data_IF_986453485986
#
_entry.id   IF_986453485986
#
_cell.length_a   1.000
_cell.length_b   1.000
_cell.length_c   1.000
_cell.angle_alpha   90.00
_cell.angle_beta   90.00
_cell.angle_gamma   90.00
#
_symmetry.space_group_name_H-M   'P 1'
#
loop_
_entity.id
_entity.type
_entity.pdbx_description
1 polymer ?
#
# COMPACT_ATOMS: atom_id res chain seq x y z
N UNK A 1 -41.90 -44.11 -10.44
CA UNK A 1 -40.74 -42.95 -10.32
C UNK A 1 -41.10 -41.92 -9.53
N UNK A 2 -40.27 -41.32 -9.28
CA UNK A 2 -39.63 -39.87 -8.83
C UNK A 2 -38.82 -39.44 -7.25
N UNK A 3 -38.03 -39.24 -7.75
CA UNK A 3 -36.76 -38.88 -7.24
C UNK A 3 -37.10 -37.73 -6.37
N UNK A 4 -36.96 -37.10 -5.55
CA UNK A 4 -36.88 -36.26 -4.21
C UNK A 4 -35.50 -35.97 -4.07
N UNK A 5 -35.44 -35.11 -5.10
CA UNK A 5 -34.08 -34.12 -4.96
C UNK A 5 -34.08 -32.89 -3.20
N UNK A 6 -33.79 -33.34 -2.11
CA UNK A 6 -33.93 -32.13 -1.46
C UNK A 6 -32.21 -31.19 -2.02
N UNK A 7 -32.35 -30.29 -2.90
CA UNK A 7 -31.27 -29.25 -3.26
C UNK A 7 -31.37 -28.35 -1.66
N UNK A 8 -29.98 -28.91 -0.98
CA UNK A 8 -29.39 -27.65 -0.47
C UNK A 8 -29.08 -26.46 -0.56
N UNK A 9 -29.87 -25.36 -0.98
CA UNK A 9 -29.64 -23.77 -0.78
C UNK A 9 -28.90 -23.19 0.07
N UNK A 10 -27.10 -23.51 0.39
CA UNK A 10 -26.42 -22.97 0.67
C UNK A 10 -26.35 -21.82 0.39
N UNK A 11 -27.04 -21.05 1.25
CA UNK A 11 -27.40 -19.33 1.52
C UNK A 11 -25.85 -18.63 1.67
N UNK A 12 -24.52 -18.92 0.83
CA UNK A 12 -23.52 -17.89 0.91
C UNK A 12 -23.80 -16.24 1.11
N UNK A 13 -24.41 -16.45 2.54
CA UNK A 13 -24.24 -14.78 2.58
C UNK A 13 -22.86 -14.05 2.87
N UNK A 14 -22.41 -13.67 1.55
CA UNK A 14 -21.61 -12.32 0.97
C UNK A 14 -22.16 -11.33 2.07
N UNK A 15 -21.67 -11.09 3.16
CA UNK A 15 -21.53 -10.36 4.27
C UNK A 15 -21.22 -9.24 3.48
N UNK A 16 -21.89 -7.95 2.65
CA UNK A 16 -21.37 -7.15 2.12
C UNK A 16 -20.25 -6.53 3.08
N UNK A 17 -18.79 -6.95 2.51
CA UNK A 17 -17.50 -5.81 3.11
C UNK A 17 -17.90 -4.72 2.65
N UNK A 18 -18.12 -3.50 3.50
CA UNK A 18 -18.11 -2.14 3.18
C UNK A 18 -16.93 -2.14 3.03
N UNK A 19 -16.92 -1.43 1.72
CA UNK A 19 -15.36 -1.62 0.64
C UNK A 19 -14.42 -0.13 1.43
N UNK A 20 -13.91 -0.86 2.82
CA UNK A 20 -12.89 0.27 3.40
C UNK A 20 -11.85 -0.14 2.49
N UNK A 21 -11.52 1.87 2.25
CA UNK A 21 -10.40 1.66 1.96
C UNK A 21 -9.10 1.21 2.65
N UNK A 22 -8.11 1.12 1.49
CA UNK A 22 -6.68 0.47 2.00
C UNK A 22 -5.76 1.06 2.90
N UNK A 23 -6.56 2.76 2.81
CA UNK A 23 -6.13 4.02 3.58
C UNK A 23 -6.66 3.50 5.19
N UNK A 24 -7.65 3.68 5.00
CA UNK A 24 -8.08 3.73 6.38
C UNK A 24 -8.14 2.27 7.08
N UNK A 25 -7.99 1.00 6.45
CA UNK A 25 -7.72 -0.23 6.95
C UNK A 25 -6.04 -0.09 7.63
N UNK A 26 -5.03 0.36 6.53
CA UNK A 26 -3.79 1.11 7.01
C UNK A 26 -3.23 1.88 8.12
N UNK A 27 -4.20 3.01 8.39
CA UNK A 27 -4.59 3.80 9.27
C UNK A 27 -4.75 2.80 10.69
N UNK A 28 -5.87 1.98 10.71
CA UNK A 28 -5.68 1.56 12.32
C UNK A 28 -4.23 0.70 12.85
N UNK A 29 -3.23 0.17 11.90
CA UNK A 29 -2.05 -0.27 12.03
C UNK A 29 -1.67 0.77 12.83
N UNK A 30 -1.68 1.98 12.53
CA UNK A 30 -1.05 3.13 13.22
C UNK A 30 -1.78 3.27 14.50
N UNK A 31 -2.52 3.04 15.23
CA UNK A 31 -3.53 3.15 16.40
C UNK A 31 -3.18 1.97 17.25
N UNK A 32 -2.83 0.73 16.46
CA UNK A 32 -2.31 -0.44 17.25
C UNK A 32 -1.15 -0.50 18.65
N UNK A 33 -1.56 -0.41 19.74
CA UNK A 33 -0.25 -0.87 20.62
C UNK A 33 0.01 -2.01 20.71
N UNK A 34 0.86 -2.22 21.97
CA UNK A 34 1.27 -3.44 22.24
C UNK A 34 0.18 -4.74 22.76
N UNK A 35 -0.35 -3.86 23.41
CA UNK A 35 -1.49 -4.37 24.07
C UNK A 35 -3.13 -5.08 23.21
N UNK A 36 -3.03 -4.44 21.77
CA UNK A 36 -3.91 -4.63 20.99
C UNK A 36 -4.47 -6.60 21.22
N UNK A 37 -5.45 -6.62 21.36
CA UNK A 37 -6.46 -8.40 21.42
C UNK A 37 -6.13 -8.85 19.76
N UNK A 38 -5.84 -10.06 19.95
CA UNK A 38 -5.18 -10.92 19.04
C UNK A 38 -6.41 -10.65 17.74
N UNK A 39 -7.35 -10.90 18.44
CA UNK A 39 -8.59 -10.66 17.69
C UNK A 39 -8.74 -9.42 16.67
N UNK A 40 -8.85 -8.22 17.26
CA UNK A 40 -8.97 -6.90 16.38
C UNK A 40 -7.76 -7.21 15.26
N UNK A 41 -6.45 -7.87 16.20
CA UNK A 41 -5.17 -7.48 15.02
C UNK A 41 -5.53 -8.52 13.96
N UNK A 42 -6.22 -9.99 14.31
CA UNK A 42 -6.75 -10.79 13.03
C UNK A 42 -7.63 -9.91 12.24
N UNK A 43 -8.59 -9.68 12.84
CA UNK A 43 -9.52 -8.83 11.97
C UNK A 43 -9.18 -7.88 11.12
N UNK A 44 -8.22 -7.27 11.86
CA UNK A 44 -7.47 -6.14 10.44
C UNK A 44 -6.59 -6.44 9.78
N UNK A 45 -6.08 -7.35 9.88
CA UNK A 45 -4.89 -8.31 8.56
C UNK A 45 -6.19 -9.24 7.46
N UNK A 46 -7.19 -9.90 8.14
CA UNK A 46 -8.16 -10.19 7.08
C UNK A 46 -8.87 -8.82 5.98
N UNK A 47 -9.00 -8.12 6.87
CA UNK A 47 -9.62 -6.50 5.93
C UNK A 47 -8.21 -6.41 5.39
N UNK A 48 -7.20 -6.07 5.80
CA UNK A 48 -5.62 -5.54 4.89
C UNK A 48 -5.42 -6.67 3.74
N UNK A 49 -5.97 -7.97 4.17
CA UNK A 49 -5.54 -8.98 3.20
C UNK A 49 -6.44 -8.70 1.62
N UNK A 50 -8.07 -8.38 2.27
CA UNK A 50 -8.72 -7.79 0.96
C UNK A 50 -8.66 -6.32 0.45
N UNK A 51 -8.26 -5.40 1.01
CA UNK A 51 -8.06 -4.19 0.88
C UNK A 51 -6.81 -4.29 -0.56
N UNK A 52 -5.15 -5.00 0.19
CA UNK A 52 -4.38 -5.38 -1.00
C UNK A 52 -4.59 -5.91 -2.21
N UNK A 53 -5.65 -7.06 -1.64
CA UNK A 53 -5.37 -7.63 -3.35
C UNK A 53 -6.96 -6.55 -4.24
N UNK A 54 -7.67 -6.24 -3.56
CA UNK A 54 -8.43 -5.02 -4.44
C UNK A 54 -7.32 -4.02 -4.97
N UNK A 55 -6.11 -3.07 -4.08
CA UNK A 55 -5.17 -2.17 -4.82
C UNK A 55 -4.56 -2.70 -5.72
N UNK A 56 -4.30 -4.09 -5.18
CA UNK A 56 -3.13 -4.95 -6.72
C UNK A 56 -4.07 -5.15 -7.84
N UNK A 57 -5.58 -5.15 -7.87
CA UNK A 57 -5.63 -5.75 -8.71
C UNK A 57 -6.82 -4.47 -9.61
N UNK A 58 -6.60 -3.33 -8.95
CA UNK A 58 -7.12 -2.01 -9.53
C UNK A 58 -5.77 -1.80 -10.52
N UNK A 59 -5.96 -1.82 -11.55
CA UNK A 59 -5.55 -1.21 -13.01
C UNK A 59 -3.96 -2.02 -12.96
N UNK A 60 -2.91 -1.35 -13.56
CA UNK A 60 -1.62 -2.05 -14.50
C UNK A 60 -0.97 -1.43 -13.62
N UNK A 61 -0.94 -1.58 -11.93
CA UNK A 61 0.06 -0.49 -11.40
C UNK A 61 1.06 -1.52 -11.89
N UNK A 62 2.60 -0.71 -11.83
CA UNK A 62 3.75 -1.91 -12.06
C UNK A 62 4.32 -2.92 -10.71
N UNK A 63 3.84 -2.30 -9.26
CA UNK A 63 3.71 -2.81 -8.31
C UNK A 63 3.13 -4.36 -7.73
N UNK A 64 2.29 -4.47 -8.97
CA UNK A 64 0.90 -5.26 -8.44
C UNK A 64 1.38 -6.69 -7.98
N UNK A 65 2.39 -7.57 -8.47
CA UNK A 65 2.93 -9.09 -8.20
C UNK A 65 3.23 -8.62 -6.66
N UNK A 66 4.01 -7.62 -6.35
CA UNK A 66 4.58 -7.93 -5.00
C UNK A 66 3.16 -7.07 -4.18
N UNK A 67 2.37 -6.63 -4.39
CA UNK A 67 1.23 -6.49 -3.46
C UNK A 67 0.74 -7.56 -3.28
N UNK A 68 0.23 -8.61 -4.07
CA UNK A 68 -0.18 -10.01 -4.25
C UNK A 68 0.90 -10.85 -3.62
N UNK A 69 2.03 -10.72 -3.38
CA UNK A 69 2.99 -11.22 -3.13
C UNK A 69 2.92 -10.90 -1.23
N UNK A 70 2.70 -9.83 -0.59
CA UNK A 70 2.10 -9.15 0.67
C UNK A 70 0.61 -9.86 0.79
N UNK A 71 -0.11 -10.21 0.38
CA UNK A 71 -1.72 -10.62 0.67
C UNK A 71 -1.11 -12.20 0.94
N UNK A 72 -0.01 -13.32 0.56
CA UNK A 72 0.49 -14.29 0.95
C UNK A 72 0.97 -14.35 1.89
N UNK A 73 2.15 -13.27 2.29
CA UNK A 73 2.56 -13.06 3.91
C UNK A 73 1.65 -12.61 4.81
N UNK A 74 0.46 -11.73 4.60
CA UNK A 74 -0.53 -11.66 5.51
C UNK A 74 -1.50 -12.91 5.75
N UNK A 75 -1.24 -13.92 5.35
CA UNK A 75 -2.27 -14.98 5.10
C UNK A 75 -1.51 -16.10 6.31
N UNK A 76 -0.45 -15.63 5.86
CA UNK A 76 0.73 -16.88 6.59
C UNK A 76 1.13 -16.00 7.90
N UNK A 77 0.80 -14.90 8.10
CA UNK A 77 0.95 -14.35 9.57
C UNK A 77 -0.29 -14.43 10.52
N UNK A 78 -1.65 -14.48 10.23
CA UNK A 78 -2.88 -14.63 10.35
C UNK A 78 -2.65 -15.53 11.93
N UNK A 79 -2.29 -16.89 11.11
CA UNK A 79 -2.47 -18.07 11.78
C UNK A 79 -1.06 -17.96 13.11
N UNK A 80 -0.09 -17.16 13.07
CA UNK A 80 0.87 -16.82 13.92
C UNK A 80 0.58 -15.61 14.93
N UNK A 81 -0.49 -14.94 14.43
CA UNK A 81 -1.23 -13.76 15.67
C UNK A 81 -2.29 -14.48 16.22
N UNK A 82 -3.62 -15.64 15.72
CA UNK A 82 -4.05 -16.53 16.28
C UNK A 82 -3.58 -17.17 16.98
N UNK A 83 -2.11 -17.72 17.11
CA UNK A 83 -1.41 -18.57 18.03
C UNK A 83 -0.77 -17.91 18.92
N UNK A 84 -0.64 -16.49 19.01
CA UNK A 84 0.01 -15.92 19.33
C UNK A 84 1.90 -15.68 19.67
N UNK A 85 1.93 -16.38 18.40
CA UNK A 85 3.88 -16.41 17.94
C UNK A 85 4.25 -15.35 17.21
N UNK A 86 3.29 -14.79 16.70
CA UNK A 86 3.81 -13.66 15.81
C UNK A 86 4.27 -12.31 16.86
N UNK A 87 5.85 -11.96 16.37
CA UNK A 87 6.70 -11.06 16.73
C UNK A 87 5.66 -9.39 16.20
N UNK A 88 5.37 -8.60 17.11
CA UNK A 88 5.04 -7.30 16.85
C UNK A 88 6.05 -6.34 15.72
N UNK A 89 7.26 -6.76 15.72
CA UNK A 89 8.20 -6.23 14.23
C UNK A 89 8.18 -7.03 13.21
N UNK A 90 7.44 -7.52 13.36
CA UNK A 90 7.05 -8.79 11.79
C UNK A 90 6.20 -7.91 11.33
N UNK A 91 5.15 -7.58 11.91
CA UNK A 91 3.85 -7.14 11.69
C UNK A 91 4.10 -6.00 11.37
N UNK A 92 4.95 -4.83 11.95
CA UNK A 92 5.15 -3.81 11.78
C UNK A 92 5.97 -3.37 10.07
N UNK A 93 7.03 -4.38 10.49
CA UNK A 93 7.51 -4.47 9.17
C UNK A 93 7.31 -5.06 7.63
N UNK A 94 5.76 -5.75 7.57
CA UNK A 94 4.73 -6.22 7.11
C UNK A 94 4.17 -4.68 6.08
N UNK A 95 3.44 -4.48 7.52
CA UNK A 95 2.86 -3.13 7.35
C UNK A 95 3.71 -1.94 6.56
N UNK A 96 4.18 -1.53 6.73
CA UNK A 96 5.60 -0.72 6.36
C UNK A 96 6.07 -0.85 4.73
N UNK A 97 6.03 -2.37 4.92
CA UNK A 97 5.70 -2.83 3.67
C UNK A 97 4.70 -2.93 2.83
N UNK A 98 3.55 -3.11 3.24
CA UNK A 98 2.62 -2.54 2.14
C UNK A 98 2.29 -1.37 1.88
N UNK A 99 2.63 -0.26 2.83
CA UNK A 99 2.37 0.92 2.78
C UNK A 99 3.24 1.45 1.77
N UNK A 100 4.53 1.33 1.37
CA UNK A 100 5.73 1.36 0.58
C UNK A 100 4.96 0.67 -1.14
N UNK A 101 4.68 0.30 -0.78
CA UNK A 101 4.02 -0.70 -2.19
C UNK A 101 3.00 -0.13 -2.51
N UNK A 102 1.94 0.28 -2.04
CA UNK A 102 0.92 1.06 -1.64
C UNK A 102 1.07 2.30 -2.49
N UNK A 103 1.95 3.34 -2.02
CA UNK A 103 2.23 4.49 -2.32
C UNK A 103 2.49 4.63 -3.77
N UNK A 104 4.01 3.42 -3.80
CA UNK A 104 4.92 3.43 -4.97
C UNK A 104 3.64 3.09 -6.60
N UNK A 105 2.57 1.79 -6.36
CA UNK A 105 1.65 1.47 -7.37
C UNK A 105 1.01 2.87 -7.67
N UNK A 106 0.70 3.31 -6.45
CA UNK A 106 -0.36 4.69 -6.87
C UNK A 106 0.67 5.90 -7.67
N UNK A 107 1.92 5.78 -7.24
CA UNK A 107 2.67 6.89 -7.96
C UNK A 107 3.32 6.23 -9.14
N UNK A 108 3.47 4.95 -9.76
CA UNK A 108 3.71 4.21 -10.95
C UNK A 108 2.44 4.52 -12.11
N UNK A 109 1.19 4.37 -11.36
CA UNK A 109 -0.17 4.73 -12.30
C UNK A 109 -0.30 6.09 -12.50
N UNK A 110 -0.17 7.32 -11.50
CA UNK A 110 -0.05 8.57 -11.97
C UNK A 110 1.12 8.94 -12.82
N UNK A 111 2.41 8.61 -12.58
CA UNK A 111 2.91 9.04 -14.45
C UNK A 111 2.58 7.77 -15.11
N UNK A 112 2.36 6.58 -15.42
CA UNK A 112 1.71 5.97 -16.79
C UNK A 112 0.38 7.27 -16.97
N UNK A 113 -0.50 7.71 -16.26
CA UNK A 113 -1.60 8.66 -16.49
C UNK A 113 -1.04 10.36 -16.98
N UNK A 114 0.21 10.50 -17.40
CA UNK A 114 0.78 11.31 -18.41
C UNK A 114 1.20 13.00 -17.46
N UNK A 115 -0.01 13.32 -17.00
CA UNK A 115 0.59 14.61 -16.48
C UNK A 115 0.61 14.88 -14.92
N UNK A 116 1.40 15.54 -14.43
CA UNK A 116 1.35 15.49 -12.83
C UNK A 116 0.48 16.81 -12.16
N UNK A 117 -0.15 17.66 -13.00
CA UNK A 117 -0.31 18.97 -12.59
C UNK A 117 -2.03 18.85 -12.24
N UNK A 118 -2.23 19.48 -11.07
CA UNK A 118 -3.09 19.11 -10.15
C UNK A 118 -3.17 18.15 -9.16
N UNK A 119 -2.33 16.95 -8.97
CA UNK A 119 -1.94 15.82 -8.39
C UNK A 119 -1.11 16.29 -6.94
N UNK A 120 -0.88 17.57 -7.02
CA UNK A 120 0.41 16.98 -5.76
C UNK A 120 -0.09 16.77 -4.76
N UNK A 121 -1.52 16.87 -4.00
CA UNK A 121 -2.04 16.28 -2.43
C UNK A 121 -1.90 15.03 -2.90
N UNK A 122 -2.41 13.89 -3.65
CA UNK A 122 -2.27 12.77 -3.92
C UNK A 122 -0.67 12.20 -4.28
N UNK A 123 0.15 13.02 -4.63
CA UNK A 123 1.60 12.78 -4.90
C UNK A 123 2.40 12.72 -3.21
N UNK A 124 1.93 13.97 -2.46
CA UNK A 124 2.54 13.52 -1.12
C UNK A 124 1.89 12.87 -0.02
N UNK A 125 0.37 12.30 -0.60
CA UNK A 125 -0.20 11.23 0.53
C UNK A 125 0.85 9.87 -0.11
N UNK A 126 0.67 9.46 -1.22
CA UNK A 126 1.71 8.16 -1.71
C UNK A 126 2.89 8.62 -1.29
N UNK A 127 3.71 9.39 -1.21
CA UNK A 127 5.18 9.73 -1.02
C UNK A 127 4.84 9.29 0.44
N UNK A 128 3.96 9.94 1.70
CA UNK A 128 4.07 9.63 3.04
C UNK A 128 3.99 8.11 3.28
N UNK A 129 3.28 7.64 2.44
CA UNK A 129 3.06 6.05 2.40
C UNK A 129 4.43 5.32 2.40
N UNK A 130 4.98 5.92 1.10
CA UNK A 130 6.44 5.63 0.69
C UNK A 130 7.62 5.34 1.94
N UNK A 131 7.54 6.97 2.40
CA UNK A 131 8.44 7.01 3.39
C UNK A 131 8.14 6.00 4.65
N UNK A 132 7.37 5.12 4.92
CA UNK A 132 6.99 4.30 6.07
C UNK A 132 7.61 3.43 5.60
N UNK A 133 8.21 2.60 4.47
CA UNK A 133 9.21 1.83 4.17
C UNK A 133 10.78 1.88 3.65
N UNK A 134 11.25 3.06 4.35
CA UNK A 134 12.62 3.76 3.94
C UNK A 134 13.04 2.88 5.45
N UNK A 135 12.81 2.56 6.56
CA UNK A 135 13.23 1.53 7.19
C UNK A 135 14.05 0.51 6.93
N UNK A 136 13.14 0.00 5.76
CA UNK A 136 13.51 -1.72 4.94
C UNK A 136 14.69 -1.29 4.12
N UNK A 137 15.58 -0.21 3.89
CA UNK A 137 16.77 -0.07 3.45
C UNK A 137 17.56 -0.67 4.09
N UNK A 138 18.44 -0.81 3.95
CA UNK A 138 19.96 -0.54 4.63
C UNK A 138 20.58 1.28 5.19
N UNK A 139 20.93 1.05 6.08
CA UNK A 139 21.48 3.32 6.56
C UNK A 139 21.29 4.13 4.93
N UNK A 140 22.25 3.22 4.42
CA UNK A 140 22.85 4.34 3.55
C UNK A 140 21.80 4.44 2.04
N UNK A 141 20.52 3.75 1.97
CA UNK A 141 20.28 3.55 1.06
C UNK A 141 18.38 4.02 1.59
N UNK A 142 18.50 3.92 2.89
CA UNK A 142 17.22 4.84 3.40
C UNK A 142 17.55 6.16 3.37
N UNK A 143 18.80 6.45 4.16
CA UNK A 143 18.95 8.16 3.99
C UNK A 143 18.91 8.53 2.06
N UNK A 144 19.39 7.80 1.16
CA UNK A 144 19.04 8.55 -0.05
C UNK A 144 17.73 8.18 -0.16
N UNK A 145 17.09 7.12 -0.07
CA UNK A 145 15.70 7.32 -0.24
C UNK A 145 14.30 8.27 0.44
N UNK A 146 14.85 8.71 1.77
CA UNK A 146 14.06 9.26 2.61
C UNK A 146 14.78 11.16 1.57
N UNK A 147 16.17 11.38 1.40
CA UNK A 147 16.24 12.36 1.12
C UNK A 147 15.33 12.97 -1.01
N UNK A 148 15.49 11.81 -1.15
CA UNK A 148 14.65 11.72 -2.53
C UNK A 148 12.87 12.28 -2.60
N UNK A 149 12.90 11.40 -1.27
CA UNK A 149 11.46 11.52 -1.10
C UNK A 149 10.65 13.02 -0.26
N UNK A 150 12.17 13.88 0.17
CA UNK A 150 11.93 14.83 0.70
C UNK A 150 12.43 15.83 -0.28
N UNK A 151 12.73 15.76 -1.46
CA UNK A 151 13.20 16.79 -2.12
C UNK A 151 11.52 16.53 -3.41
N UNK A 152 11.22 15.65 -3.39
CA UNK A 152 9.74 15.35 -4.16
C UNK A 152 8.81 16.13 -3.92
N UNK A 153 8.43 15.88 -2.69
CA UNK A 153 7.82 16.19 -1.68
C UNK A 153 7.99 17.94 -1.54
N UNK A 154 9.03 18.58 -1.20
CA UNK A 154 9.51 20.19 -1.65
C UNK A 154 8.50 20.51 -3.11
N UNK A 155 8.33 20.02 -3.74
CA UNK A 155 8.31 20.56 -5.48
C UNK A 155 6.66 19.76 -5.46
N UNK A 156 5.54 19.34 -4.42
CA UNK A 156 4.52 18.89 -5.15
C UNK A 156 3.38 20.34 -5.23
N UNK A 157 3.79 21.11 -4.31
CA UNK A 157 2.92 21.59 -3.79
C UNK A 157 2.54 22.38 -4.99
N UNK A 158 3.59 22.62 -5.94
CA UNK A 158 3.77 23.62 -6.81
C UNK A 158 3.08 22.92 -8.02
N UNK A 159 2.91 21.70 -8.22
CA UNK A 159 2.18 21.19 -8.61
C UNK A 159 0.58 21.50 -9.45
N UNK A 160 -0.29 21.96 -8.36
CA UNK A 160 -1.04 22.63 -7.68
C UNK A 160 -1.66 24.00 -8.07
N UNK A 161 -0.50 24.83 -8.67
CA UNK A 161 -0.61 26.20 -9.09
C UNK A 161 -0.91 26.36 -10.54
N UNK A 162 -0.48 25.41 -11.48
CA UNK A 162 -0.81 25.47 -12.65
C UNK A 162 0.39 26.54 -13.18
N UNK A 163 0.24 26.60 -14.98
CA UNK A 163 1.57 27.52 -15.19
C UNK A 163 2.64 27.13 -15.21
N UNK A 164 3.60 27.83 -15.71
CA UNK A 164 5.06 27.43 -15.90
C UNK A 164 5.98 26.86 -14.84
N UNK A 165 5.01 27.42 -14.08
CA UNK A 165 5.81 26.68 -12.50
C UNK A 165 5.68 25.25 -12.27
N UNK A 166 4.12 25.14 -12.66
CA UNK A 166 3.85 24.11 -12.37
C UNK A 166 4.09 22.62 -13.43
N UNK A 167 4.75 23.31 -14.85
CA UNK A 167 4.94 22.83 -15.60
C UNK A 167 6.30 22.17 -15.30
N UNK A 168 7.61 23.52 -14.91
CA UNK A 168 9.03 23.04 -14.82
C UNK A 168 9.10 22.04 -13.36
N UNK A 169 8.31 22.22 -12.35
CA UNK A 169 8.06 21.35 -11.63
C UNK A 169 7.94 19.68 -11.62
N UNK A 170 6.43 19.63 -12.58
CA UNK A 170 6.52 18.38 -13.02
C UNK A 170 7.63 17.71 -13.74
N UNK A 171 8.29 18.58 -14.55
CA UNK A 171 9.31 18.03 -15.77
C UNK A 171 10.49 17.73 -14.55
N UNK A 172 10.85 18.30 -13.86
CA UNK A 172 12.01 18.07 -12.56
C UNK A 172 11.46 16.55 -11.76
N UNK A 173 10.03 16.78 -11.40
CA UNK A 173 9.86 15.68 -10.30
C UNK A 173 9.20 14.06 -11.12
N UNK A 174 8.91 14.08 -12.69
CA UNK A 174 9.03 12.87 -13.24
C UNK A 174 10.24 11.88 -12.79
N UNK A 175 11.63 12.40 -13.67
CA UNK A 175 12.78 11.53 -13.29
C UNK A 175 12.84 10.97 -12.30
N UNK A 176 12.71 12.01 -11.23
CA UNK A 176 13.32 11.65 -9.40
C UNK A 176 11.87 10.56 -9.20
N UNK A 177 10.64 10.81 -9.55
CA UNK A 177 9.91 9.73 -8.85
C UNK A 177 9.99 8.10 -10.32
N UNK A 178 10.89 8.54 -11.17
CA UNK A 178 11.45 7.10 -11.96
C UNK A 178 12.17 6.45 -10.85
N UNK A 179 13.39 7.29 -10.39
CA UNK A 179 14.59 6.87 -9.46
C UNK A 179 13.56 5.99 -8.07
N UNK A 180 13.31 6.98 -7.99
CA UNK A 180 12.16 6.20 -6.45
C UNK A 180 11.72 4.89 -6.47
N UNK A 181 10.83 5.07 -7.49
CA UNK A 181 10.19 3.34 -7.87
C UNK A 181 11.15 2.76 -8.61
N UNK A 182 12.38 3.08 -8.82
CA UNK A 182 13.55 2.10 -9.33
C UNK A 182 14.06 1.19 -7.96
N UNK A 183 14.29 2.41 -6.96
CA UNK A 183 15.14 1.98 -5.74
C UNK A 183 13.68 0.81 -4.76
N UNK A 184 12.41 1.01 -4.63
CA UNK A 184 11.31 0.40 -4.35
C UNK A 184 11.40 -1.36 -5.37
N UNK A 185 11.78 -1.24 -6.59
CA UNK A 185 11.51 -1.96 -7.44
C UNK A 185 13.08 -2.98 -7.18
N UNK A 186 14.06 -2.42 -6.94
CA UNK A 186 15.54 -3.51 -6.29
C UNK A 186 15.10 -3.86 -4.84
N UNK A 187 14.41 -3.17 -3.74
CA UNK A 187 14.24 -4.12 -2.77
C UNK A 187 13.20 -4.80 -2.73
N UNK A 188 12.37 -4.96 -4.07
CA UNK A 188 11.36 -6.30 -3.84
C UNK A 188 11.22 -6.80 -4.74
N UNK A 189 12.18 -8.08 -5.08
CA UNK A 189 12.22 -8.77 -6.10
C UNK A 189 11.06 -9.79 -6.38
#
# INVERSE_FOLDING_TARGET
MKKIICIILSLFVFSAVNAQSIDEVLGRFDQLNDDSDKTELTTNLTSLTAAVEKEANDGEGQFKKQLLGQVGNIKNIIPMVTGGTAKGGIIQKLIQTIKMLVGANRLSKMLGGGSLLGKGAGLAGNLNMMKAGASLFGEKESSGFTSLIGNISGSTSKLDGGGMAAKAAETALKPQLGNLMGMVGKLMP
#
